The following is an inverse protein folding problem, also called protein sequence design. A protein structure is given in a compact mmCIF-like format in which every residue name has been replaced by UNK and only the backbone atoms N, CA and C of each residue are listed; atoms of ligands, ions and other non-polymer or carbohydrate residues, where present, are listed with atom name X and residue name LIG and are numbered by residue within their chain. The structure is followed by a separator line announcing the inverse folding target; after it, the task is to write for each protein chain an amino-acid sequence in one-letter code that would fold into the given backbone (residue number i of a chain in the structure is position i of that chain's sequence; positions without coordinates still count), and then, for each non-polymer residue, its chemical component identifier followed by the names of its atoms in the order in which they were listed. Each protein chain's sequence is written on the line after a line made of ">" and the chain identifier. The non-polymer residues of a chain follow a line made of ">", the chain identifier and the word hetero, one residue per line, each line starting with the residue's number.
data_IF_021135883121
#
_entry.id   IF_021135883121
#
_cell.length_a   1.000
_cell.length_b   1.000
_cell.length_c   1.000
_cell.angle_alpha   90.00
_cell.angle_beta   90.00
_cell.angle_gamma   90.00
#
_symmetry.space_group_name_H-M   'P 1'
#
loop_
_entity.id
_entity.type
_entity.pdbx_description
1 polymer ?
#
# COMPACT_ATOMS: atom_id res chain seq x y z
N UNK A 1 5.25 23.82 -5.73
CA UNK A 1 5.71 22.00 -6.25
C UNK A 1 3.98 21.78 -6.13
N UNK A 2 3.47 21.25 -7.17
CA UNK A 2 2.60 20.78 -6.81
C UNK A 2 2.12 19.75 -6.25
N UNK A 3 1.38 19.61 -5.32
CA UNK A 3 0.88 18.42 -4.01
C UNK A 3 0.80 17.22 -4.91
N UNK A 4 1.63 16.45 -4.29
CA UNK A 4 1.55 14.90 -4.69
C UNK A 4 -0.13 14.40 -4.43
N UNK A 5 -0.80 13.82 -5.59
CA UNK A 5 -2.15 13.19 -5.17
C UNK A 5 -1.71 11.64 -5.13
N UNK A 6 -2.28 10.85 -3.95
CA UNK A 6 -2.36 9.77 -3.30
C UNK A 6 -3.64 9.48 -3.24
N UNK A 7 -4.05 8.38 -3.89
CA UNK A 7 -5.20 7.81 -3.66
C UNK A 7 -4.88 6.50 -2.24
N UNK A 8 -6.12 6.65 -1.52
CA UNK A 8 -5.92 5.41 -0.61
C UNK A 8 -6.91 4.35 -0.56
N UNK A 9 -6.89 3.21 -0.97
CA UNK A 9 -7.61 2.62 -0.42
C UNK A 9 -7.84 1.67 0.65
N UNK A 10 -8.91 1.14 0.90
CA UNK A 10 -9.04 0.35 2.23
C UNK A 10 -10.25 -0.22 2.43
N UNK A 11 -10.50 -1.72 3.28
CA UNK A 11 -11.43 -2.90 3.18
C UNK A 11 -12.60 -1.48 4.40
N UNK A 12 -12.07 -0.86 4.91
CA UNK A 12 -13.48 -0.38 6.13
C UNK A 12 -13.53 1.00 5.66
N UNK A 13 -14.11 2.31 5.92
CA UNK A 13 -14.52 3.23 6.12
C UNK A 13 -13.12 4.22 7.02
N UNK A 14 -13.51 3.88 8.18
CA UNK A 14 -12.41 3.88 9.33
C UNK A 14 -10.77 3.90 8.76
N UNK A 15 -10.63 2.60 8.30
CA UNK A 15 -9.32 2.58 8.76
C UNK A 15 -8.71 3.59 6.73
N UNK A 16 -10.00 3.91 5.52
CA UNK A 16 -9.44 4.60 4.71
C UNK A 16 -9.30 6.16 5.66
N UNK A 17 -10.39 6.54 6.21
CA UNK A 17 -10.09 7.96 7.00
C UNK A 17 -8.58 8.11 7.55
N UNK A 18 -8.34 6.76 8.37
CA UNK A 18 -7.21 7.20 9.25
C UNK A 18 -5.66 7.35 8.04
N UNK A 19 -5.64 6.61 7.00
CA UNK A 19 -4.71 6.49 6.55
C UNK A 19 -4.92 8.09 5.04
N UNK A 20 -5.78 8.35 5.22
CA UNK A 20 -5.85 9.22 3.77
C UNK A 20 -5.67 10.81 4.79
N UNK A 21 -5.81 10.23 6.10
CA UNK A 21 -5.15 11.78 7.43
C UNK A 21 -3.93 11.70 7.69
N UNK A 22 -3.52 10.36 7.43
CA UNK A 22 -1.67 10.26 7.66
C UNK A 22 -0.81 10.64 5.95
N UNK A 23 -1.58 10.52 4.99
CA UNK A 23 -1.02 11.15 3.96
C UNK A 23 -1.81 12.80 3.63
N UNK A 24 -2.88 13.23 4.17
CA UNK A 24 -2.27 14.68 4.57
C UNK A 24 -1.27 15.35 5.31
N UNK A 25 -0.96 14.64 6.24
CA UNK A 25 -0.14 14.59 7.48
C UNK A 25 1.41 15.33 6.82
N UNK A 26 1.24 14.46 6.03
CA UNK A 26 3.13 14.12 4.82
C UNK A 26 2.68 15.50 4.10
N UNK A 27 1.68 16.43 3.65
CA UNK A 27 1.67 17.41 2.37
C UNK A 27 1.20 16.51 0.96
N UNK A 28 0.88 15.73 1.45
CA UNK A 28 -0.24 14.56 0.17
C UNK A 28 -1.50 15.07 -0.25
N UNK A 29 -2.19 14.99 -1.20
CA UNK A 29 -3.92 15.13 -1.24
C UNK A 29 -4.27 13.63 -1.57
N UNK A 30 -4.77 13.21 -0.32
CA UNK A 30 -5.74 11.94 -0.63
C UNK A 30 -6.90 11.99 -1.05
N UNK A 31 -7.29 10.80 -1.89
CA UNK A 31 -8.25 10.69 -2.80
C UNK A 31 -8.73 9.08 -1.84
N UNK A 32 -9.67 9.19 -1.08
CA UNK A 32 -9.91 8.28 -0.04
C UNK A 32 -10.48 7.41 -1.24
N UNK A 33 -10.46 6.05 -1.66
CA UNK A 33 -11.44 5.27 -2.52
C UNK A 33 -11.92 3.91 -1.66
N UNK A 34 -13.04 3.57 -1.84
CA UNK A 34 -13.28 2.45 -1.75
C UNK A 34 -12.45 1.12 -2.27
N UNK A 35 -12.59 -0.18 -2.05
CA UNK A 35 -11.73 -0.88 -2.50
C UNK A 35 -12.79 -1.91 -3.17
N UNK A 36 -12.07 -1.97 -4.44
CA UNK A 36 -13.03 -2.73 -5.66
C UNK A 36 -14.29 -1.77 -5.82
N UNK A 37 -14.55 -0.45 -5.89
CA UNK A 37 -14.73 0.45 -6.69
C UNK A 37 -14.29 0.84 -7.88
N UNK A 38 -14.88 1.16 -8.39
CA UNK A 38 -14.84 2.46 -9.74
C UNK A 38 -13.37 3.20 -9.18
N UNK A 39 -12.16 3.17 -10.42
CA UNK A 39 -10.93 3.75 -10.29
C UNK A 39 -11.13 5.65 -10.14
N UNK A 40 -10.61 6.34 -9.46
CA UNK A 40 -11.10 7.70 -9.92
C UNK A 40 -10.47 8.36 -11.50
N UNK A 41 -11.02 9.24 -11.58
CA UNK A 41 -10.68 9.74 -12.78
C UNK A 41 -9.95 10.85 -12.77
N UNK A 42 -9.37 11.41 -11.39
CA UNK A 42 -8.38 12.35 -11.53
C UNK A 42 -6.87 11.63 -11.58
N UNK A 43 -5.92 11.90 -11.54
CA UNK A 43 -4.29 12.04 -11.90
C UNK A 43 -4.58 11.64 -10.69
N UNK A 44 -3.83 10.48 -10.28
CA UNK A 44 -2.96 9.90 -9.28
C UNK A 44 -1.47 9.53 -9.37
N UNK A 45 -0.96 10.29 -8.14
CA UNK A 45 0.92 10.07 -8.92
C UNK A 45 0.96 8.16 -7.93
N UNK A 46 0.24 8.04 -6.89
CA UNK A 46 0.64 6.93 -6.20
C UNK A 46 -0.40 6.59 -6.06
N UNK A 47 -0.70 4.81 -5.31
CA UNK A 47 -1.75 4.29 -4.35
C UNK A 47 -1.26 3.66 -3.14
N UNK A 48 -2.22 4.12 -2.31
CA UNK A 48 -1.72 3.35 -0.75
C UNK A 48 -2.96 2.41 -0.69
N UNK A 49 -2.92 0.54 -0.81
CA UNK A 49 -3.74 -0.25 -0.85
C UNK A 49 -3.88 -0.82 0.12
N UNK A 50 -4.41 -0.80 1.41
CA UNK A 50 -5.02 -1.34 2.63
C UNK A 50 -5.51 -2.41 3.27
N UNK A 51 -4.76 -3.75 3.25
CA UNK A 51 -5.42 -5.23 3.32
C UNK A 51 -5.55 -4.88 4.94
N UNK A 52 -6.91 -5.71 5.40
CA UNK A 52 -7.05 -6.53 6.56
C UNK A 52 -7.04 -7.85 7.01
N UNK A 53 -6.76 -8.79 8.07
CA UNK A 53 -6.25 -9.40 8.15
C UNK A 53 -7.43 -10.73 7.67
N UNK A 54 -8.62 -10.29 6.59
CA UNK A 54 -10.05 -10.95 6.53
C UNK A 54 -9.20 -10.92 5.09
N UNK A 55 -9.17 -9.50 4.20
CA UNK A 55 -8.73 -9.86 3.16
C UNK A 55 -7.21 -10.23 2.07
N UNK A 56 -7.80 -11.66 1.45
CA UNK A 56 -6.49 -12.00 1.18
C UNK A 56 -6.25 -10.91 -0.06
N UNK A 57 -4.69 -10.50 -0.75
CA UNK A 57 -4.28 -10.23 -1.58
C UNK A 57 -5.26 -10.13 -2.83
N UNK A 58 -4.87 -11.68 -3.04
CA UNK A 58 -5.76 -12.74 -4.80
C UNK A 58 -6.87 -11.79 -4.83
N UNK A 59 -7.71 -11.65 -3.63
CA UNK A 59 -8.96 -11.73 -4.00
C UNK A 59 -9.63 -9.90 -4.58
N UNK A 60 -8.46 -9.04 -4.78
CA UNK A 60 -7.90 -7.82 -5.05
C UNK A 60 -7.56 -7.99 -6.58
N UNK A 61 -6.80 -8.72 -7.08
CA UNK A 61 -6.05 -8.81 -8.19
C UNK A 61 -6.61 -7.86 -9.29
N UNK A 62 -7.72 -8.32 -9.35
CA UNK A 62 -8.38 -8.13 -10.70
C UNK A 62 -8.44 -6.61 -10.89
N UNK A 63 -8.58 -6.02 -9.68
CA UNK A 63 -8.86 -4.34 -9.35
C UNK A 63 -7.63 -3.60 -9.29
N UNK A 64 -6.77 -4.47 -8.70
CA UNK A 64 -5.07 -3.79 -8.68
C UNK A 64 -4.49 -3.99 -10.35
N UNK A 65 -4.94 -4.67 -11.15
CA UNK A 65 -4.54 -4.37 -12.43
C UNK A 65 -4.85 -3.93 -13.31
N UNK A 66 -5.84 -3.02 -12.86
CA UNK A 66 -6.37 -1.59 -13.72
C UNK A 66 -5.94 -0.28 -13.13
N UNK A 67 -5.25 -0.66 -12.05
CA UNK A 67 -4.56 0.53 -11.76
C UNK A 67 -3.04 0.38 -12.33
N UNK A 68 -2.96 1.90 -13.29
CA UNK A 68 -1.45 2.54 -13.76
C UNK A 68 -0.60 2.94 -13.09
N UNK A 69 -1.02 3.36 -11.88
CA UNK A 69 0.34 4.46 -11.35
C UNK A 69 0.33 3.33 -10.24
N UNK A 70 1.61 3.97 -9.70
CA UNK A 70 2.45 2.91 -8.56
C UNK A 70 1.70 2.50 -7.70
N UNK A 71 2.02 1.30 -6.74
CA UNK A 71 1.39 0.75 -5.80
C UNK A 71 1.58 0.56 -4.35
N UNK A 72 1.41 0.87 -3.41
CA UNK A 72 2.16 0.66 -2.22
C UNK A 72 0.92 -0.63 -1.55
N UNK A 73 1.13 -1.91 -1.54
CA UNK A 73 0.14 -2.66 -0.86
C UNK A 73 0.78 -2.66 0.27
N UNK A 74 -0.10 -2.57 1.50
CA UNK A 74 0.23 -2.70 2.93
C UNK A 74 -1.15 -4.21 3.50
N UNK A 75 -0.10 -5.30 3.85
CA UNK A 75 -0.97 -5.86 3.69
C UNK A 75 -0.34 -6.87 5.11
N UNK A 76 -1.27 -7.34 6.15
CA UNK A 76 -0.84 -8.87 6.70
C UNK A 76 -0.16 -10.13 5.91
N UNK A 77 -1.12 -10.08 5.02
CA UNK A 77 -0.29 -11.44 4.07
C UNK A 77 1.13 -11.19 2.92
N UNK A 78 1.79 -10.84 3.51
CA UNK A 78 3.23 -10.50 2.88
C UNK A 78 3.67 -11.48 1.49
N UNK A 79 3.78 -12.94 2.07
CA UNK A 79 3.77 -13.51 0.63
C UNK A 79 3.36 -14.03 -0.07
N UNK A 80 1.72 -14.00 0.01
CA UNK A 80 0.75 -13.66 -1.33
C UNK A 80 0.51 -12.13 -1.48
N UNK A 81 0.93 -11.20 -0.76
CA UNK A 81 1.07 -9.57 -1.66
C UNK A 81 2.60 -9.69 -2.36
N UNK A 82 3.35 -10.52 -2.47
CA UNK A 82 4.85 -10.33 -2.80
C UNK A 82 4.32 -11.21 -4.23
N UNK A 83 3.37 -12.55 -4.14
CA UNK A 83 3.18 -13.20 -5.18
C UNK A 83 1.89 -12.34 -5.96
N UNK A 84 1.78 -11.50 -6.00
CA UNK A 84 1.10 -10.14 -7.25
C UNK A 84 1.81 -9.20 -7.66
N UNK A 85 3.17 -9.44 -7.25
CA UNK A 85 3.52 -8.24 -8.17
C UNK A 85 4.20 -9.24 -10.14
N UNK A 86 3.84 -10.53 -9.74
CA UNK A 86 3.80 -10.99 -11.01
C UNK A 86 3.06 -10.76 -11.92
N UNK A 87 1.71 -10.19 -11.29
CA UNK A 87 0.43 -10.12 -12.38
C UNK A 87 -0.24 -8.78 -11.83
N UNK A 88 -0.08 -7.95 -11.53
CA UNK A 88 -0.11 -6.60 -11.23
C UNK A 88 1.27 -5.66 -11.26
N UNK A 89 1.45 -5.19 -12.35
CA UNK A 89 2.67 -4.34 -13.04
C UNK A 89 3.30 -3.02 -11.98
N UNK A 90 1.82 -2.68 -11.55
CA UNK A 90 1.84 -1.47 -11.12
C UNK A 90 2.35 -1.62 -9.18
N UNK A 91 2.35 -2.79 -9.05
CA UNK A 91 2.78 -3.34 -7.73
C UNK A 91 4.18 -2.77 -7.78
N UNK A 92 4.40 -1.94 -6.77
CA UNK A 92 6.37 -1.46 -6.62
C UNK A 92 6.62 -1.64 -5.42
N UNK A 93 5.85 -1.80 -4.23
CA UNK A 93 5.84 -2.12 -2.70
C UNK A 93 5.14 -3.14 -1.98
N UNK A 94 5.29 -3.86 -1.43
CA UNK A 94 4.36 -4.52 -0.39
C UNK A 94 5.01 -4.24 1.11
N UNK A 95 4.67 -4.24 2.24
CA UNK A 95 4.63 -4.12 3.88
C UNK A 95 3.61 -4.16 4.73
N UNK A 96 4.27 -4.37 5.75
CA UNK A 96 2.93 -5.15 6.81
C UNK A 96 2.69 -3.65 7.47
N UNK A 97 1.35 -3.50 7.49
CA UNK A 97 0.60 -2.93 8.31
C UNK A 97 1.45 -2.17 9.58
N UNK A 98 1.96 -3.13 11.01
CA UNK A 98 2.73 -1.86 11.71
C UNK A 98 4.15 -1.23 10.93
N UNK A 99 4.82 -2.18 10.24
CA UNK A 99 5.98 -0.99 9.65
C UNK A 99 5.06 -0.12 9.13
N UNK A 100 4.26 0.01 8.32
CA UNK A 100 4.03 0.64 7.59
C UNK A 100 3.42 2.02 8.22
N UNK A 101 2.47 1.69 9.58
CA UNK A 101 1.45 2.38 10.96
C UNK A 101 3.43 3.37 11.31
N UNK A 102 4.81 2.69 11.20
CA UNK A 102 5.63 3.44 12.09
C UNK A 102 6.61 4.21 10.81
N UNK A 103 6.58 4.07 10.06
CA UNK A 103 7.40 5.02 9.17
C UNK A 103 7.00 4.90 7.54
N UNK A 104 5.34 5.49 7.55
CA UNK A 104 4.83 5.64 6.37
C UNK A 104 5.25 7.01 5.27
N UNK A 105 6.32 7.66 5.89
CA UNK A 105 6.90 8.64 4.88
C UNK A 105 8.14 7.85 3.85
N UNK A 106 8.70 7.04 5.03
CA UNK A 106 9.58 6.59 4.09
C UNK A 106 9.30 5.82 3.49
N UNK A 107 7.76 4.85 3.61
CA UNK A 107 7.55 3.55 2.87
C UNK A 107 6.91 4.52 1.40
N UNK A 108 6.46 5.93 1.58
CA UNK A 108 5.76 6.17 0.33
C UNK A 108 7.39 6.86 -0.52
N UNK A 109 8.60 7.46 0.73
CA UNK A 109 9.43 8.12 -0.32
C UNK A 109 10.57 6.57 -1.35
N UNK A 110 10.49 5.78 -0.43
CA UNK A 110 10.85 4.11 -1.14
C UNK A 110 10.08 4.10 -2.25
N UNK A 111 9.03 3.88 -2.45
CA UNK A 111 7.97 3.96 -3.49
C UNK A 111 8.14 4.77 -4.62
N UNK A 112 8.91 5.57 -4.52
CA UNK A 112 9.13 6.88 -5.08
C UNK A 112 10.33 6.45 -5.78
N UNK A 113 10.98 6.32 -5.11
CA UNK A 113 12.69 5.71 -5.77
C UNK A 113 12.22 4.07 -6.46
N UNK A 114 11.52 3.52 -6.67
CA UNK A 114 11.55 2.73 -7.54
C UNK A 114 10.89 2.57 -8.62
N UNK A 115 12.32 2.32 -10.00
CA UNK A 115 11.70 2.88 -11.28
C UNK A 115 11.42 1.04 -11.55
N UNK A 116 11.70 0.04 -11.30
CA UNK A 116 11.21 -0.95 -11.43
C UNK A 116 10.94 -2.36 -10.85
N UNK A 117 10.37 -3.18 -10.69
CA UNK A 117 10.53 -4.52 -9.89
C UNK A 117 9.38 -4.08 -8.24
N UNK A 118 9.70 -4.90 -7.57
CA UNK A 118 8.50 -4.80 -6.77
C UNK A 118 9.40 -5.15 -5.40
N UNK A 119 9.45 -4.73 -4.26
CA UNK A 119 10.47 -4.54 -2.98
C UNK A 119 9.64 -5.10 -1.99
N UNK A 120 9.93 -5.82 -1.53
CA UNK A 120 8.91 -6.43 0.08
C UNK A 120 9.41 -6.29 1.31
N UNK A 121 9.17 -5.30 2.00
CA UNK A 121 9.73 -5.05 3.84
C UNK A 121 9.31 -6.39 4.46
N UNK A 122 10.05 -6.92 4.45
CA UNK A 122 10.02 -8.25 5.60
C UNK A 122 11.36 -7.41 7.28
N UNK A 123 10.28 -7.64 8.06
CA UNK A 123 11.50 -7.40 9.33
C UNK A 123 12.10 -8.88 9.54
N UNK A 124 13.38 -8.76 9.66
CA UNK A 124 14.32 -10.01 10.31
C UNK A 124 13.39 -10.75 11.32
N UNK A 125 12.83 -11.86 11.12
CA UNK A 125 12.44 -12.51 12.29
C UNK A 125 12.95 -11.90 13.39
N UNK A 126 12.21 -12.00 14.84
CA UNK A 126 12.81 -11.47 15.57
C UNK A 126 13.28 -12.92 16.27
N UNK A 127 14.27 -13.25 16.52
CA UNK A 127 14.76 -14.31 16.75
C UNK A 127 14.71 -14.14 18.65
N UNK A 128 13.27 -14.88 18.95
CA UNK A 128 13.10 -14.92 20.48
C UNK A 128 13.85 -15.81 21.13
N UNK A 129 14.96 -15.49 21.33
CA UNK A 129 15.90 -15.64 22.15
C UNK A 129 15.11 -16.45 23.33
N UNK A 130 14.68 -17.57 23.53
CA UNK A 130 14.12 -17.87 24.62
C UNK A 130 15.45 -18.52 25.71
N UNK A 131 15.82 -17.06 26.34
CA UNK A 131 16.31 -17.68 27.67
C UNK A 131 16.35 -18.50 28.54
N UNK A 132 16.99 -19.85 28.39
CA UNK A 132 16.42 -21.02 29.32
C UNK A 132 16.96 -20.46 30.82
#
# INVERSE_FOLDING_TARGET
>A
MTKQTIAVAADSAAGRAAWARRVTELGAQPIPVPLRSPLPTDHVDLWVVILDAHTLPISIAFWLRQIRARIVLITPHLPAGQSLAQIVPALCLVCAPPQASAGIADVLALAESIRSGVIALTLPAQVSLCAR
#
